data_IF_027489752381
#
_entry.id   IF_027489752381
#
_cell.length_a   1.000
_cell.length_b   1.000
_cell.length_c   1.000
_cell.angle_alpha   90.00
_cell.angle_beta   90.00
_cell.angle_gamma   90.00
#
_symmetry.space_group_name_H-M   'P 1'
#
loop_
_entity.id
_entity.type
_entity.pdbx_description
1 polymer ?
#
# COMPACT_ATOMS: atom_id res chain seq x y z
N UNK A 1 14.83 16.49 -0.75
CA UNK A 1 13.83 16.24 0.57
C UNK A 1 12.76 16.82 0.86
N UNK A 2 12.09 16.26 1.63
CA UNK A 2 10.20 17.01 2.19
C UNK A 2 10.42 17.31 2.88
N UNK A 3 9.67 19.21 2.63
CA UNK A 3 9.93 20.07 3.90
C UNK A 3 9.53 19.50 4.86
N UNK A 4 9.15 18.60 5.26
CA UNK A 4 8.04 18.28 6.66
C UNK A 4 8.00 16.93 7.01
N UNK A 5 7.13 16.40 7.98
CA UNK A 5 7.00 14.87 7.70
C UNK A 5 5.87 14.74 7.71
N UNK A 6 4.82 15.89 7.80
CA UNK A 6 3.24 16.00 7.40
C UNK A 6 3.27 16.00 5.96
N UNK A 7 4.10 16.80 5.17
CA UNK A 7 3.77 16.65 3.58
C UNK A 7 4.49 15.67 3.15
N UNK A 8 5.54 14.83 3.85
CA UNK A 8 5.50 13.26 3.29
C UNK A 8 4.29 12.11 3.62
N UNK A 9 4.03 12.32 4.67
CA UNK A 9 3.08 11.92 5.15
C UNK A 9 1.91 11.63 4.41
N UNK A 10 1.74 13.47 4.23
CA UNK A 10 0.29 13.31 3.05
C UNK A 10 0.46 12.54 1.84
N UNK A 11 1.85 12.79 1.41
CA UNK A 11 2.06 12.45 -0.30
C UNK A 11 1.84 10.79 -0.15
N UNK A 12 2.84 10.35 0.83
CA UNK A 12 2.74 8.73 1.21
C UNK A 12 1.49 8.39 1.19
N UNK A 13 0.71 8.90 2.02
CA UNK A 13 -0.93 8.02 2.29
C UNK A 13 -1.54 8.24 1.00
N UNK A 14 -1.53 9.32 0.55
CA UNK A 14 -1.95 9.63 -1.23
C UNK A 14 -1.64 8.49 -1.89
N UNK A 15 -0.61 7.91 -2.07
CA UNK A 15 -0.01 7.25 -3.12
C UNK A 15 -0.72 5.59 -2.27
N UNK A 16 -0.73 5.45 -1.25
CA UNK A 16 -1.20 4.01 -0.51
C UNK A 16 -2.42 3.63 -0.78
N UNK A 17 -3.47 5.18 -0.61
CA UNK A 17 -4.80 4.97 -0.75
C UNK A 17 -4.95 4.56 -1.90
N UNK A 18 -4.45 5.12 -3.36
CA UNK A 18 -4.54 4.56 -4.27
C UNK A 18 -4.27 3.44 -4.58
N UNK A 19 -3.46 2.67 -4.26
CA UNK A 19 -3.15 1.43 -4.54
C UNK A 19 -4.03 0.82 -3.90
N UNK A 20 -4.14 1.14 -2.37
CA UNK A 20 -5.40 0.12 -1.64
C UNK A 20 -6.66 0.04 -1.97
N UNK A 21 -6.96 1.23 -2.82
CA UNK A 21 -8.28 1.20 -3.91
C UNK A 21 -7.95 0.18 -4.97
N UNK A 22 -7.01 0.29 -5.84
CA UNK A 22 -6.92 -0.62 -6.85
C UNK A 22 -6.54 -2.14 -5.95
N UNK A 23 -6.53 -2.48 -5.01
CA UNK A 23 -6.52 -3.88 -4.61
C UNK A 23 -7.86 -4.31 -4.28
N UNK A 24 -8.47 -3.28 -3.34
CA UNK A 24 -10.16 -3.50 -3.00
C UNK A 24 -11.01 -3.74 -4.34
N UNK A 25 -10.58 -2.88 -5.78
CA UNK A 25 -11.28 -3.97 -6.92
C UNK A 25 -10.93 -4.77 -7.10
N UNK A 26 -9.67 -5.43 -6.91
CA UNK A 26 -9.29 -7.00 -7.58
C UNK A 26 -9.98 -7.85 -6.69
N UNK A 27 -9.99 -7.32 -5.43
CA UNK A 27 -10.68 -8.57 -4.34
C UNK A 27 -12.30 -8.30 -4.19
N UNK A 28 -13.09 -7.40 -5.00
CA UNK A 28 -14.61 -7.43 -4.96
C UNK A 28 -14.56 -8.22 -6.94
N UNK A 29 -13.83 -8.14 -7.73
CA UNK A 29 -13.85 -8.67 -8.37
C UNK A 29 -12.87 -9.60 -9.41
N UNK A 30 -12.90 -10.58 -9.04
CA UNK A 30 -11.61 -11.57 -9.34
C UNK A 30 -11.78 -11.59 -11.05
N UNK A 31 -12.80 -11.72 -11.44
CA UNK A 31 -12.88 -11.47 -13.02
C UNK A 31 -11.50 -10.88 -13.93
N UNK A 32 -11.37 -9.50 -12.97
CA UNK A 32 -10.43 -8.89 -13.93
C UNK A 32 -9.35 -9.48 -13.68
N UNK A 33 -8.76 -10.72 -13.02
CA UNK A 33 -7.64 -11.56 -13.44
C UNK A 33 -8.13 -12.58 -14.50
N UNK A 34 -7.41 -12.55 -15.82
CA UNK A 34 -7.67 -13.22 -16.50
C UNK A 34 -6.63 -14.44 -16.32
N UNK A 35 -6.83 -15.24 -15.42
CA UNK A 35 -6.05 -16.21 -15.39
C UNK A 35 -6.75 -17.70 -14.31
N UNK A 36 -6.93 -19.03 -14.94
CA UNK A 36 -7.49 -20.24 -15.06
C UNK A 36 -7.48 -20.55 -13.08
N UNK A 37 -6.43 -20.47 -12.90
CA UNK A 37 -6.60 -21.03 -10.90
C UNK A 37 -5.43 -19.69 -10.31
N UNK A 38 -5.45 -19.87 -8.58
CA UNK A 38 -4.87 -19.18 -7.88
C UNK A 38 -5.05 -17.76 -7.92
N UNK A 39 -6.12 -17.26 -8.73
CA UNK A 39 -6.88 -15.33 -8.19
C UNK A 39 -6.51 -15.19 -7.11
N UNK A 40 -7.00 -16.17 -6.21
CA UNK A 40 -7.27 -15.88 -5.02
C UNK A 40 -6.26 -15.90 -4.01
N UNK A 41 -4.77 -16.52 -4.15
CA UNK A 41 -3.70 -16.13 -4.06
C UNK A 41 -3.29 -15.42 -4.18
N UNK A 42 -2.79 -15.06 -5.52
CA UNK A 42 -2.14 -13.27 -6.16
C UNK A 42 -3.29 -12.39 -4.98
N UNK A 43 -4.31 -12.43 -4.90
CA UNK A 43 -5.37 -10.77 -4.28
C UNK A 43 -4.80 -11.37 -2.55
N UNK A 44 -4.49 -12.29 -2.07
CA UNK A 44 -3.90 -12.43 -0.64
C UNK A 44 -2.52 -11.89 -0.62
N UNK A 45 -1.80 -12.56 -1.53
CA UNK A 45 -0.39 -11.78 -1.70
C UNK A 45 -0.44 -10.08 -1.68
N UNK A 46 -1.33 -9.99 -2.71
CA UNK A 46 -1.05 -8.02 -2.67
C UNK A 46 -1.65 -7.42 -1.51
N UNK A 47 -2.92 -7.74 -0.69
CA UNK A 47 -3.37 -7.66 0.19
C UNK A 47 -2.02 -7.39 1.52
N UNK A 48 -1.39 -8.70 1.17
CA UNK A 48 -1.12 -8.57 2.69
C UNK A 48 0.65 -8.19 2.20
N UNK A 49 1.23 -7.84 0.87
CA UNK A 49 2.28 -7.23 0.62
C UNK A 49 2.04 -5.74 0.74
N UNK A 50 0.75 -5.18 0.62
CA UNK A 50 0.13 -3.95 0.52
C UNK A 50 0.10 -3.50 2.00
N UNK A 51 -0.13 -4.40 3.02
CA UNK A 51 -0.39 -3.58 4.25
C UNK A 51 1.18 -3.76 5.04
N UNK A 52 1.87 -4.97 4.70
CA UNK A 52 3.59 -4.61 4.83
C UNK A 52 4.10 -3.61 4.36
N UNK A 53 3.91 -3.01 3.36
CA UNK A 53 4.65 -2.00 2.67
C UNK A 53 4.18 -0.94 3.22
N UNK A 54 2.65 -0.65 3.07
CA UNK A 54 2.50 0.33 4.47
C UNK A 54 2.68 0.34 6.01
N UNK A 55 3.29 -0.46 6.46
CA UNK A 55 3.50 -0.47 8.00
C UNK A 55 5.19 0.23 7.94
N UNK A 56 5.69 -0.56 7.25
CA UNK A 56 7.30 0.22 6.50
C UNK A 56 7.69 1.56 6.59
N UNK A 57 7.00 1.66 5.69
CA UNK A 57 6.58 3.11 5.27
C UNK A 57 6.13 4.10 6.01
N UNK A 58 5.33 3.90 7.02
CA UNK A 58 5.29 4.87 7.96
C UNK A 58 6.01 4.75 9.19
N UNK A 59 6.62 3.51 9.76
CA UNK A 59 7.66 3.09 10.29
C UNK A 59 8.87 4.28 10.21
N UNK A 60 9.58 3.96 8.57
CA UNK A 60 10.87 4.95 8.05
C UNK A 60 10.60 6.09 8.66
N UNK A 61 9.31 6.55 7.94
CA UNK A 61 8.89 7.75 7.97
C UNK A 61 8.96 8.39 9.38
N UNK A 62 8.57 7.71 10.60
CA UNK A 62 8.51 8.04 12.08
C UNK A 62 10.11 8.24 12.39
N UNK A 63 11.18 6.91 11.96
CA UNK A 63 12.38 7.01 12.19
C UNK A 63 12.81 8.00 11.71
N UNK A 64 13.03 8.67 10.35
CA UNK A 64 13.24 9.90 9.67
C UNK A 64 13.32 10.84 10.09
N UNK A 65 12.28 11.13 10.58
CA UNK A 65 11.71 12.86 11.45
C UNK A 65 12.00 12.96 13.42
N UNK A 66 11.77 11.79 13.59
CA UNK A 66 11.58 11.21 15.29
C UNK A 66 13.29 11.39 15.83
N UNK A 67 14.42 11.12 15.10
CA UNK A 67 15.56 11.08 15.09
C UNK A 67 16.00 12.66 15.40
N UNK A 68 15.63 13.61 15.59
CA UNK A 68 15.63 15.28 16.16
C UNK A 68 15.43 15.01 17.80
#
# INVERSE_FOLDING_TARGET
>A
AFKSKEVAEQNLMKQLNFTDRGIKIVEKDLTILKIPLGKKIIVKALRKGFEQTRSEFINALNDTFDQK
#
